data_IF_697064190929
#
_entry.id   IF_697064190929
#
_cell.length_a   1.000
_cell.length_b   1.000
_cell.length_c   1.000
_cell.angle_alpha   90.00
_cell.angle_beta   90.00
_cell.angle_gamma   90.00
#
_symmetry.space_group_name_H-M   'P 1'
#
loop_
_entity.id
_entity.type
_entity.pdbx_description
1 polymer ?
#
# COMPACT_ATOMS: atom_id res chain seq x y z
N UNK A 1 -2.88 -4.68 15.61
CA UNK A 1 -3.61 -4.29 17.31
C UNK A 1 -3.31 -5.73 18.16
N UNK A 2 -3.93 -5.93 19.09
CA UNK A 2 -4.03 -6.27 20.36
C UNK A 2 -5.66 -6.15 20.67
N UNK A 3 -6.45 -7.84 20.39
CA UNK A 3 -7.38 -7.83 21.02
C UNK A 3 -7.16 -9.32 21.92
N UNK A 4 -7.68 -8.79 23.16
CA UNK A 4 -7.22 -9.62 24.20
C UNK A 4 -6.32 -10.35 23.94
N UNK A 5 -5.52 -11.72 24.43
CA UNK A 5 -4.29 -12.12 24.02
C UNK A 5 -3.95 -12.47 22.23
N UNK A 6 -4.91 -12.22 22.12
CA UNK A 6 -4.07 -11.92 20.56
C UNK A 6 -3.55 -10.76 19.96
N UNK A 7 -2.81 -11.27 19.12
CA UNK A 7 -2.22 -10.18 17.86
C UNK A 7 -2.80 -10.36 16.46
N UNK A 8 -3.30 -9.04 16.20
CA UNK A 8 -4.00 -9.10 14.73
C UNK A 8 -3.99 -8.10 13.80
N UNK A 9 -3.25 -8.14 12.05
CA UNK A 9 -2.98 -7.32 11.68
C UNK A 9 -4.89 -6.37 11.20
N UNK A 10 -4.37 -5.43 10.53
CA UNK A 10 -5.61 -4.52 10.26
C UNK A 10 -5.51 -3.53 9.33
N UNK A 11 -6.44 -3.16 8.14
CA UNK A 11 -6.26 -1.96 7.51
C UNK A 11 -7.88 -1.57 7.15
N UNK A 12 -8.18 -0.56 7.89
CA UNK A 12 -9.01 0.25 8.30
C UNK A 12 -8.66 1.74 7.58
N UNK A 13 -9.92 2.59 7.14
CA UNK A 13 -10.17 3.34 6.33
C UNK A 13 -10.41 4.75 7.60
N UNK A 14 -10.76 4.14 8.76
CA UNK A 14 -11.25 5.31 9.81
C UNK A 14 -10.93 4.59 11.19
N UNK A 15 -10.91 5.35 12.18
CA UNK A 15 -10.30 4.86 13.50
C UNK A 15 -11.79 4.18 14.19
N UNK A 16 -12.96 4.49 14.00
CA UNK A 16 -14.09 3.98 14.03
C UNK A 16 -14.17 2.02 13.69
N UNK A 17 -13.51 1.55 12.93
CA UNK A 17 -13.57 0.57 12.36
C UNK A 17 -12.15 -0.39 13.04
N UNK A 18 -11.76 0.35 14.02
CA UNK A 18 -10.78 -0.36 15.42
C UNK A 18 -12.14 -1.31 16.03
N UNK A 19 -12.06 -2.59 15.81
CA UNK A 19 -12.76 -3.00 16.66
C UNK A 19 -12.96 -3.11 18.14
N UNK A 20 -14.11 -2.50 18.97
CA UNK A 20 -13.80 -2.83 20.63
C UNK A 20 -13.24 -3.34 21.41
N UNK A 21 -12.56 -3.18 22.52
CA UNK A 21 -11.60 -3.68 23.29
C UNK A 21 -10.73 -4.23 22.26
N UNK A 22 -10.08 -3.81 21.32
CA UNK A 22 -8.60 -3.90 20.79
C UNK A 22 -8.20 -2.42 20.73
N UNK A 23 -6.79 -2.79 21.52
CA UNK A 23 -5.77 -1.82 21.28
C UNK A 23 -4.90 -1.54 20.19
N UNK A 24 -4.92 -0.63 19.46
CA UNK A 24 -3.44 -0.28 18.32
C UNK A 24 -1.89 -0.53 19.19
N UNK A 25 -1.58 -0.99 18.84
CA UNK A 25 -0.44 -0.96 19.55
C UNK A 25 0.90 -0.02 18.30
N UNK A 26 0.29 -0.84 17.38
CA UNK A 26 1.16 0.57 16.33
C UNK A 26 0.05 0.67 14.91
N UNK A 27 0.48 1.79 14.03
CA UNK A 27 0.03 2.04 13.02
C UNK A 27 0.78 2.96 11.70
N UNK A 28 0.77 2.39 11.00
CA UNK A 28 1.43 3.41 9.12
C UNK A 28 0.10 3.62 9.11
N UNK A 29 -0.05 4.82 8.03
CA UNK A 29 -0.68 5.51 7.55
C UNK A 29 -0.36 5.37 6.41
N UNK A 30 -1.25 5.45 4.63
CA UNK A 30 -0.92 5.14 3.63
C UNK A 30 -2.35 5.43 2.49
N UNK A 31 -2.47 4.84 1.49
CA UNK A 31 -4.08 5.06 0.49
C UNK A 31 -3.17 4.97 -0.82
N UNK A 32 -3.93 4.99 -1.56
CA UNK A 32 -5.43 4.78 -1.81
C UNK A 32 -5.69 2.82 -0.91
N UNK A 33 -6.92 2.73 -0.52
CA UNK A 33 -7.35 1.67 -0.37
C UNK A 33 -7.55 0.96 -1.43
N UNK A 34 -6.78 -0.39 -1.71
CA UNK A 34 -7.21 -1.44 -3.37
C UNK A 34 -8.07 -2.60 -2.94
N UNK A 35 -7.88 -3.46 -2.05
CA UNK A 35 -9.13 -4.02 -1.29
C UNK A 35 -9.73 -3.67 -0.31
N UNK A 36 -11.17 -4.62 0.11
CA UNK A 36 -11.88 -4.92 -1.40
C UNK A 36 -12.43 -4.32 -2.46
N UNK A 37 -12.19 -2.40 -2.07
CA UNK A 37 -13.17 -1.69 -3.57
C UNK A 37 -11.45 -0.44 -3.22
N UNK A 38 -11.46 -0.27 -4.95
CA UNK A 38 -9.84 0.69 -5.13
C UNK A 38 -10.99 2.15 -4.81
N UNK A 39 -10.46 2.78 -3.77
CA UNK A 39 -10.75 3.85 -3.21
C UNK A 39 -10.21 5.37 -4.09
N UNK A 40 -9.90 5.21 -4.86
CA UNK A 40 -9.03 6.66 -5.58
C UNK A 40 -9.87 8.11 -5.55
N UNK A 41 -11.09 7.70 -5.79
CA UNK A 41 -12.08 9.21 -5.46
C UNK A 41 -12.43 9.44 -4.56
N UNK A 42 -13.04 8.65 -3.55
CA UNK A 42 -13.39 8.92 -2.10
C UNK A 42 -12.47 9.35 -1.14
N UNK A 43 -11.15 8.68 -1.39
CA UNK A 43 -9.77 9.06 -0.58
C UNK A 43 -9.19 10.41 -1.02
N UNK A 44 -9.79 10.73 -2.45
CA UNK A 44 -9.41 12.06 -2.79
C UNK A 44 -8.20 11.98 -3.63
N UNK A 45 -7.47 10.85 -4.18
CA UNK A 45 -6.18 11.05 -4.77
C UNK A 45 -7.01 11.13 -6.53
N UNK A 46 -7.59 11.11 -6.96
CA UNK A 46 -8.27 11.60 -8.19
C UNK A 46 -9.52 12.56 -7.70
N UNK A 47 -9.45 13.44 -8.67
CA UNK A 47 -10.88 14.36 -8.60
C UNK A 47 -11.16 14.77 -9.75
N UNK A 48 -12.71 14.15 -10.19
CA UNK A 48 -13.25 14.08 -11.52
C UNK A 48 -14.45 15.73 -11.48
N UNK A 49 -14.66 16.28 -12.48
CA UNK A 49 -15.53 17.29 -12.75
C UNK A 49 -16.90 16.76 -13.17
N UNK A 50 -17.75 17.51 -13.42
CA UNK A 50 -19.10 17.36 -13.10
C UNK A 50 -19.16 16.04 -14.43
N UNK A 51 -18.34 16.49 -15.83
CA UNK A 51 -18.57 15.69 -16.99
C UNK A 51 -17.50 14.47 -16.82
N UNK A 52 -17.39 14.17 -15.41
CA UNK A 52 -16.61 12.85 -15.35
C UNK A 52 -14.81 12.81 -15.61
N UNK A 53 -14.76 13.66 -16.02
CA UNK A 53 -13.16 13.90 -16.48
C UNK A 53 -12.21 14.25 -15.19
N UNK A 54 -11.04 13.73 -15.27
CA UNK A 54 -10.06 13.74 -14.40
C UNK A 54 -9.39 14.88 -14.21
N UNK A 55 -9.69 15.72 -12.86
CA UNK A 55 -8.96 17.27 -13.04
C UNK A 55 -7.89 17.31 -12.27
N UNK A 56 -7.47 16.49 -11.11
CA UNK A 56 -6.42 16.04 -10.76
C UNK A 56 -6.15 15.12 -10.32
N UNK A 57 -5.21 14.43 -10.49
CA UNK A 57 -4.26 12.96 -9.47
C UNK A 57 -3.52 13.36 -8.53
N UNK A 58 -3.45 12.62 -8.00
CA UNK A 58 -2.37 12.48 -6.76
C UNK A 58 -1.50 10.95 -6.86
N UNK A 59 -0.34 11.08 -6.61
CA UNK A 59 0.62 9.93 -5.96
C UNK A 59 0.59 8.95 -7.40
N UNK A 60 0.49 9.17 -8.35
CA UNK A 60 0.58 8.78 -10.28
C UNK A 60 -0.31 7.46 -9.48
N UNK A 61 -1.32 7.49 -9.48
CA UNK A 61 -2.33 6.25 -9.28
C UNK A 61 -2.80 5.94 -10.39
N UNK A 62 -2.85 6.75 -11.70
CA UNK A 62 -3.86 6.35 -13.01
C UNK A 62 -2.76 5.49 -13.59
N UNK A 63 -1.28 5.91 -13.45
CA UNK A 63 -0.25 6.04 -14.12
C UNK A 63 0.61 4.31 -13.75
N UNK A 64 1.33 3.50 -14.77
CA UNK A 64 2.19 2.10 -14.23
C UNK A 64 3.80 2.95 -13.57
N UNK A 65 3.88 2.35 -12.18
CA UNK A 65 4.87 2.76 -11.78
C UNK A 65 5.63 1.40 -10.78
N UNK A 66 6.49 1.66 -10.29
CA UNK A 66 6.85 0.96 -8.63
C UNK A 66 5.56 1.61 -8.12
N UNK A 67 5.77 0.64 -7.02
CA UNK A 67 4.93 0.24 -6.07
C UNK A 67 5.21 -0.16 -4.39
N UNK A 68 4.71 -0.12 -3.59
CA UNK A 68 4.50 -0.89 -2.48
C UNK A 68 3.01 -0.77 -1.55
N UNK A 69 3.07 -2.28 -1.42
CA UNK A 69 1.29 -2.37 -1.15
C UNK A 69 1.76 -3.28 0.48
N UNK A 70 0.61 -3.15 1.18
CA UNK A 70 0.68 -4.32 2.66
C UNK A 70 -0.83 -4.85 1.75
N UNK A 71 -0.77 -5.90 2.10
CA UNK A 71 -1.68 -6.68 1.79
C UNK A 71 -2.03 -7.75 2.91
N UNK A 72 -3.57 -7.76 3.23
CA UNK A 72 -3.86 -8.76 4.77
C UNK A 72 -4.70 -9.81 3.77
N UNK A 73 -4.32 -11.07 4.33
CA UNK A 73 -5.24 -12.83 4.16
C UNK A 73 -5.06 -12.96 5.47
N UNK A 74 -6.92 -13.27 6.17
CA UNK A 74 -7.20 -12.88 7.07
C UNK A 74 -6.61 -12.29 7.96
N UNK A 75 -6.61 -12.26 9.23
CA UNK A 75 -6.22 -11.34 10.60
C UNK A 75 -4.69 -11.49 11.14
N UNK A 76 -3.69 -12.64 10.33
CA UNK A 76 -2.75 -13.20 11.25
C UNK A 76 -1.73 -12.90 10.00
N UNK A 77 -1.94 -13.12 8.44
CA UNK A 77 -1.18 -13.18 7.85
C UNK A 77 -0.97 -11.80 6.61
N UNK A 78 -0.04 -11.25 6.99
CA UNK A 78 0.16 -10.10 6.56
C UNK A 78 1.44 -10.09 5.20
N UNK A 79 0.79 -9.58 4.10
CA UNK A 79 2.20 -9.34 2.76
C UNK A 79 2.27 -8.11 2.29
N UNK A 80 3.89 -7.90 1.94
CA UNK A 80 4.55 -6.77 1.73
C UNK A 80 4.54 -7.18 0.31
N UNK A 81 4.29 -6.31 -0.79
CA UNK A 81 4.29 -6.54 -2.07
C UNK A 81 4.91 -5.32 -2.87
N UNK A 82 6.15 -5.63 -3.44
CA UNK A 82 6.92 -4.99 -4.43
C UNK A 82 7.41 -4.53 -5.94
N UNK A 83 6.24 -3.85 -6.39
CA UNK A 83 6.30 -3.61 -7.81
C UNK A 83 7.58 -2.82 -8.58
N UNK A 84 8.49 -3.64 -8.68
CA UNK A 84 9.38 -2.87 -9.62
C UNK A 84 9.05 -1.80 -10.91
N UNK A 85 10.44 -1.29 -11.05
CA UNK A 85 10.03 -0.89 -12.14
C UNK A 85 10.19 -1.12 -13.77
N UNK A 86 11.31 -2.46 -13.51
CA UNK A 86 10.82 -3.36 -14.75
C UNK A 86 9.84 -4.20 -14.90
N UNK A 87 8.75 -3.60 -14.27
CA UNK A 87 7.30 -4.70 -14.04
C UNK A 87 6.70 -3.24 -13.91
N UNK A 88 6.34 -2.39 -13.90
CA UNK A 88 5.22 -1.29 -13.20
C UNK A 88 4.25 -1.66 -13.55
N UNK A 89 2.93 -1.45 -12.69
CA UNK A 89 1.92 -1.34 -12.66
C UNK A 89 1.20 -0.13 -12.36
N UNK A 90 -0.24 -0.48 -12.81
CA UNK A 90 -1.19 0.66 -12.27
C UNK A 90 -2.09 0.18 -11.14
N UNK A 91 -2.83 1.20 -10.41
CA UNK A 91 -3.91 0.26 -9.10
C UNK A 91 -4.86 -0.60 -9.33
N UNK A 92 -5.02 -0.52 -11.26
CA UNK A 92 -6.15 -1.22 -11.27
C UNK A 92 -5.24 -2.85 -11.75
N UNK A 93 -4.29 -2.57 -12.08
CA UNK A 93 -3.25 -4.33 -12.53
C UNK A 93 -3.18 -4.91 -11.18
N UNK A 94 -2.74 -3.80 -10.15
CA UNK A 94 -2.31 -3.91 -8.56
C UNK A 94 -3.65 -4.66 -7.83
N UNK A 95 -4.41 -4.18 -7.60
CA UNK A 95 -6.00 -4.90 -7.54
C UNK A 95 -6.16 -6.27 -8.21
N UNK A 96 -6.02 -6.48 -9.60
CA UNK A 96 -6.22 -7.36 -10.21
C UNK A 96 -4.62 -8.69 -9.35
N UNK A 97 -3.88 -8.07 -9.21
CA UNK A 97 -2.83 -8.69 -8.32
C UNK A 97 -3.06 -9.20 -7.25
N UNK A 98 -3.63 -8.79 -6.31
CA UNK A 98 -3.93 -8.72 -4.75
C UNK A 98 -4.95 -9.73 -5.05
N UNK A 99 -6.48 -9.63 -5.96
CA UNK A 99 -7.19 -10.52 -5.57
C UNK A 99 -6.64 -11.71 -6.13
N UNK A 100 -5.98 -12.28 -7.52
CA UNK A 100 -5.53 -13.43 -7.92
C UNK A 100 -4.07 -13.90 -6.43
N UNK A 101 -4.08 -12.74 -5.98
CA UNK A 101 -3.54 -13.60 -4.36
C UNK A 101 -4.14 -14.23 -3.20
N UNK A 102 -5.27 -13.77 -3.48
CA UNK A 102 -6.82 -13.72 -2.79
C UNK A 102 -6.52 -13.18 -1.08
N UNK A 103 -5.88 -11.94 -1.42
CA UNK A 103 -6.22 -11.11 -0.19
C UNK A 103 -7.22 -10.66 0.00
N UNK A 104 -7.68 -10.39 1.44
CA UNK A 104 -9.11 -9.84 1.94
C UNK A 104 -8.97 -8.49 1.95
N UNK A 105 -7.84 -7.79 2.22
CA UNK A 105 -7.51 -6.26 1.79
C UNK A 105 -6.53 -5.70 1.59
N UNK A 106 -6.26 -4.72 1.16
CA UNK A 106 -5.11 -4.46 0.85
C UNK A 106 -4.70 -2.76 0.51
N UNK A 107 -3.62 -2.22 0.82
CA UNK A 107 -3.41 -0.96 0.90
C UNK A 107 -2.32 -0.23 0.03
N UNK A 108 -1.91 0.56 -0.86
CA UNK A 108 -0.57 1.16 -1.46
C UNK A 108 0.14 2.31 -0.34
N UNK A 109 0.88 2.11 -0.32
CA UNK A 109 2.14 3.01 0.41
C UNK A 109 2.86 3.97 -0.63
N UNK A 110 3.32 4.86 -0.12
CA UNK A 110 4.40 5.97 -1.20
C UNK A 110 5.31 5.09 -2.12
N UNK A 111 4.57 5.38 -3.36
CA UNK A 111 5.37 4.21 -4.82
C UNK A 111 6.39 5.18 -5.58
N UNK A 112 6.24 4.60 -6.42
CA UNK A 112 7.18 5.57 -7.72
C UNK A 112 9.23 5.46 -7.14
N UNK A 113 9.74 6.35 -6.95
CA UNK A 113 10.98 6.36 -6.15
C UNK A 113 11.14 6.23 -5.25
N UNK A 114 10.43 6.19 -4.67
CA UNK A 114 10.38 5.50 -3.34
C UNK A 114 10.43 4.17 -2.38
N UNK A 115 9.90 3.11 -3.56
CA UNK A 115 9.69 2.08 -3.50
C UNK A 115 11.15 0.85 -3.69
N UNK A 116 11.31 0.15 -2.39
CA UNK A 116 12.56 0.15 -1.92
C UNK A 116 12.21 -1.23 -0.91
N UNK A 117 13.14 -2.23 -1.10
CA UNK A 117 13.08 -3.06 0.22
C UNK A 117 14.06 -3.82 0.26
N UNK A 118 15.08 -4.11 1.40
CA UNK A 118 16.14 -4.75 2.09
C UNK A 118 15.30 -6.29 2.58
N UNK A 119 15.50 -7.41 2.51
CA UNK A 119 15.30 -8.83 3.37
C UNK A 119 16.00 -9.50 3.28
N UNK A 120 17.17 -9.30 4.42
CA UNK A 120 17.85 -10.42 5.17
C UNK A 120 19.38 -9.88 4.67
N UNK A 121 19.39 -8.68 3.47
CA UNK A 121 21.09 -8.42 2.88
C UNK A 121 20.70 -9.56 1.63
N UNK A 122 19.54 -10.06 1.44
CA UNK A 122 19.71 -11.05 0.39
C UNK A 122 18.31 -10.75 -0.84
N UNK A 123 17.60 -9.97 -0.77
CA UNK A 123 16.78 -9.30 -1.58
C UNK A 123 16.58 -7.79 -1.34
N UNK A 124 17.33 -6.84 -2.23
CA UNK A 124 17.43 -5.43 -2.24
C UNK A 124 17.00 -5.30 -3.98
N UNK A 125 15.70 -4.48 -3.71
CA UNK A 125 14.93 -3.42 -4.35
C UNK A 125 15.37 -2.46 -4.49
N UNK A 126 15.66 -1.15 -4.80
CA UNK A 126 15.50 0.14 -5.27
C UNK A 126 15.28 0.38 -6.53
N UNK A 127 13.91 1.28 -6.18
CA UNK A 127 13.20 2.11 -7.51
C UNK A 127 13.67 3.41 -7.31
N UNK A 128 14.67 3.28 -7.87
CA UNK A 128 15.59 4.61 -8.58
C UNK A 128 15.94 4.98 -9.89
N UNK A 129 15.33 5.66 -11.07
CA UNK A 129 16.17 6.29 -11.81
C UNK A 129 17.73 6.79 -11.48
N UNK A 130 18.84 6.22 -11.75
CA UNK A 130 20.21 6.93 -11.05
C UNK A 130 21.27 5.72 -10.37
N UNK A 131 21.87 6.71 -9.74
CA UNK A 131 23.03 5.88 -9.49
C UNK A 131 23.35 4.89 -8.29
N UNK A 132 22.46 4.48 -8.35
CA UNK A 132 21.88 3.05 -7.13
C UNK A 132 21.86 3.48 -5.90
N UNK A 133 21.63 4.69 -5.30
CA UNK A 133 22.06 4.77 -4.11
C UNK A 133 20.13 4.74 -3.23
N UNK A 134 19.12 4.90 -4.45
CA UNK A 134 17.86 5.36 -4.26
C UNK A 134 17.78 6.72 -3.44
N UNK A 135 16.64 6.97 -3.44
CA UNK A 135 15.94 8.14 -2.50
C UNK A 135 16.23 8.47 -1.34
N UNK A 136 16.30 9.22 -0.69
CA UNK A 136 16.42 9.61 0.63
C UNK A 136 14.83 9.59 1.34
N UNK A 137 14.39 9.05 1.84
CA UNK A 137 13.08 8.66 2.88
C UNK A 137 13.08 9.00 4.07
N UNK A 138 12.37 9.68 4.56
CA UNK A 138 12.35 10.23 5.78
C UNK A 138 11.45 9.00 6.85
N UNK A 139 11.07 8.24 6.47
CA UNK A 139 10.59 7.00 7.50
C UNK A 139 10.59 5.51 6.81
N UNK A 140 10.57 4.19 7.33
CA UNK A 140 10.63 2.86 6.27
C UNK A 140 9.77 2.28 7.20
N UNK A 141 9.58 1.17 6.89
CA UNK A 141 8.86 0.15 7.68
C UNK A 141 10.09 -0.85 8.30
N UNK A 142 10.53 -0.87 9.92
CA UNK A 142 10.83 -2.20 9.57
C UNK A 142 10.03 -3.61 10.55
N UNK A 143 10.39 -4.51 9.80
CA UNK A 143 9.96 -6.15 10.43
C UNK A 143 11.22 -6.85 10.86
N UNK A 144 10.89 -7.42 11.68
CA UNK A 144 12.01 -7.91 12.71
C UNK A 144 10.87 -9.36 13.56
#
# INVERSE_FOLDING_TARGET
>A
MQCGNKFEYSIVSHKSEVPFGCNVITSAQGGPLILPELRMEEEGFIVKNAEGQVIRESASVLHKTSRTIIGLKGKDECHILIITDDNPMDLYEVQKLCNDLKLDRAMAFDGGSSTSMNYKNQIEVVSTKGDGAGRMLKSFMLVY
#
